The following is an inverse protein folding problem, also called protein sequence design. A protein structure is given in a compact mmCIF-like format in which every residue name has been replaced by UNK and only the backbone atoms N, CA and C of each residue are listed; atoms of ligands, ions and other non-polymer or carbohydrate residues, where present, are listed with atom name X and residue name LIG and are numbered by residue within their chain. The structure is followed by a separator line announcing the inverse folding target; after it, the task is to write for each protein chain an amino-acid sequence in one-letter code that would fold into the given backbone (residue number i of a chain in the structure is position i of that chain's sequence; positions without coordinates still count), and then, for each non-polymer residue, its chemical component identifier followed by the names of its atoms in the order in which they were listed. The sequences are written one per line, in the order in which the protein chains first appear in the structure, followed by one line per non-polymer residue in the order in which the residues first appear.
data_IF_404818491167
#
_entry.id   IF_404818491167
#
_cell.length_a   1.000
_cell.length_b   1.000
_cell.length_c   1.000
_cell.angle_alpha   90.00
_cell.angle_beta   90.00
_cell.angle_gamma   90.00
#
_symmetry.space_group_name_H-M   'P 1'
#
loop_
_entity.id
_entity.type
_entity.pdbx_description
1 polymer ?
#
# COMPACT_ATOMS: atom_id res chain seq x y z
N UNK A 1 10.12 12.83 -3.15
CA UNK A 1 8.56 13.55 -2.80
C UNK A 1 7.56 12.70 -3.53
N UNK A 2 6.47 12.13 -2.40
CA UNK A 2 5.48 11.05 -2.97
C UNK A 2 4.96 11.00 -3.72
N UNK A 3 4.48 12.30 -4.87
CA UNK A 3 4.40 12.83 -6.27
C UNK A 3 5.18 11.77 -7.21
N UNK A 4 6.29 11.71 -6.90
CA UNK A 4 6.56 11.03 -8.01
C UNK A 4 6.77 9.27 -8.41
N UNK A 5 6.65 8.45 -6.55
CA UNK A 5 6.07 7.29 -6.60
C UNK A 5 5.11 7.27 -7.30
N UNK A 6 4.22 8.10 -7.49
CA UNK A 6 2.74 7.68 -8.00
C UNK A 6 2.78 7.93 -9.96
N UNK A 7 3.69 8.79 -10.19
CA UNK A 7 3.59 8.76 -11.65
C UNK A 7 4.43 6.92 -12.07
N UNK A 8 3.30 6.56 -12.91
CA UNK A 8 3.27 5.04 -13.51
C UNK A 8 2.29 4.10 -12.85
N UNK A 9 1.82 4.54 -11.45
CA UNK A 9 0.59 3.95 -10.11
C UNK A 9 -0.59 3.57 -11.33
N UNK A 10 -1.45 2.94 -11.64
CA UNK A 10 -2.41 2.52 -11.76
C UNK A 10 -3.60 3.22 -10.53
N UNK A 11 -4.40 3.75 -11.07
CA UNK A 11 -5.52 4.10 -9.86
C UNK A 11 -5.53 3.49 -8.96
N UNK A 12 -5.76 1.97 -8.50
CA UNK A 12 -5.96 1.45 -7.47
C UNK A 12 -4.56 1.16 -6.62
N UNK A 13 -3.57 1.09 -7.61
CA UNK A 13 -1.85 0.84 -7.16
C UNK A 13 -1.81 2.43 -6.42
N UNK A 14 -2.13 2.93 -6.49
CA UNK A 14 -2.23 4.55 -5.98
C UNK A 14 -3.31 4.97 -4.81
N UNK A 15 -4.08 4.11 -4.96
CA UNK A 15 -4.92 4.47 -3.47
C UNK A 15 -4.60 3.45 -2.54
N UNK A 16 -3.91 2.66 -2.71
CA UNK A 16 -3.06 1.23 -1.91
C UNK A 16 -2.19 1.69 -1.48
N UNK A 17 -1.38 2.80 -2.08
CA UNK A 17 -0.15 3.47 -1.25
C UNK A 17 -0.29 4.34 -0.75
N UNK A 18 -1.51 5.43 -1.11
CA UNK A 18 -1.54 6.61 0.01
C UNK A 18 -2.94 5.87 0.98
N UNK A 19 -3.06 5.08 0.95
CA UNK A 19 -3.54 4.01 2.37
C UNK A 19 -2.68 3.76 3.06
N UNK A 20 -1.48 3.20 2.33
CA UNK A 20 0.03 2.40 3.66
C UNK A 20 0.34 3.85 4.01
N UNK A 21 0.64 4.78 2.85
CA UNK A 21 1.43 5.68 3.74
C UNK A 21 0.72 7.28 4.79
N UNK A 22 -0.40 6.57 4.58
CA UNK A 22 -1.28 7.85 5.52
C UNK A 22 -1.20 6.99 6.97
N UNK A 23 -1.09 5.71 7.18
CA UNK A 23 -0.58 4.88 8.37
C UNK A 23 0.92 5.28 8.97
N UNK A 24 0.65 6.21 10.49
CA UNK A 24 2.36 6.81 10.85
C UNK A 24 2.60 5.78 12.22
N UNK A 25 1.78 4.79 12.45
CA UNK A 25 2.02 3.63 13.34
C UNK A 25 3.58 2.56 12.97
N UNK A 26 4.38 2.30 13.90
CA UNK A 26 5.55 1.74 13.76
C UNK A 26 5.38 0.53 13.32
N UNK A 27 4.22 -0.63 13.46
CA UNK A 27 4.30 -1.68 13.16
C UNK A 27 3.47 -1.75 11.38
N UNK A 28 3.18 -0.43 10.81
CA UNK A 28 2.87 0.22 9.30
C UNK A 28 1.25 -0.95 9.36
N UNK A 29 1.07 -0.56 8.21
CA UNK A 29 -0.53 -0.91 7.96
C UNK A 29 -1.03 -2.47 7.63
N UNK A 30 -1.94 -3.01 7.77
CA UNK A 30 -1.93 -4.70 7.96
C UNK A 30 -2.90 -4.40 6.90
N UNK A 31 -2.85 -5.76 6.19
CA UNK A 31 -3.12 -5.83 4.89
C UNK A 31 -4.81 -5.70 5.16
N UNK A 32 -5.66 -6.51 6.23
CA UNK A 32 -7.06 -6.16 6.52
C UNK A 32 -7.11 -5.37 6.38
N UNK A 33 -6.59 -3.97 7.19
CA UNK A 33 -6.77 -2.42 7.49
C UNK A 33 -7.02 -1.99 6.17
N UNK A 34 -6.48 -2.00 5.49
CA UNK A 34 -6.46 -1.62 3.45
C UNK A 34 -7.62 -1.86 3.11
N UNK A 35 -7.66 -3.56 3.27
CA UNK A 35 -8.99 -3.99 2.60
C UNK A 35 -9.97 -2.51 3.00
N UNK A 36 -10.22 -3.06 4.24
CA UNK A 36 -11.73 -2.42 5.11
C UNK A 36 -11.61 -1.24 4.45
N UNK A 37 -10.81 -0.10 4.86
CA UNK A 37 -10.48 1.30 3.97
C UNK A 37 -10.64 1.24 2.89
N UNK A 38 -10.99 0.11 1.77
CA UNK A 38 -10.66 0.38 0.51
C UNK A 38 -12.14 -0.33 0.19
N UNK A 39 -12.96 -0.90 0.90
CA UNK A 39 -13.83 -2.11 0.40
C UNK A 39 -14.79 -1.81 -0.65
N UNK A 40 -15.12 -0.04 -0.85
CA UNK A 40 -16.08 0.33 -1.38
C UNK A 40 -14.94 0.86 -2.96
N UNK A 41 -14.24 0.85 -2.91
CA UNK A 41 -13.32 1.22 -4.39
C UNK A 41 -12.71 0.13 -4.49
N UNK A 42 -12.00 -0.62 -4.22
CA UNK A 42 -10.90 -1.45 -4.85
C UNK A 42 -11.43 -3.22 -4.05
N UNK A 43 -11.35 -4.17 -4.92
CA UNK A 43 -12.01 -4.98 -4.31
C UNK A 43 -10.81 -5.55 -4.15
N UNK A 44 -10.86 -7.06 -2.78
CA UNK A 44 -10.18 -7.31 -1.86
C UNK A 44 -8.55 -7.84 -2.96
N UNK A 45 -9.16 -8.51 -4.29
CA UNK A 45 -8.29 -8.90 -4.81
C UNK A 45 -7.24 -8.03 -5.34
N UNK A 46 -7.28 -6.95 -5.91
CA UNK A 46 -6.88 -5.69 -6.55
C UNK A 46 -5.95 -5.18 -5.50
N UNK A 47 -6.59 -5.23 -4.04
CA UNK A 47 -5.68 -4.80 -2.61
C UNK A 47 -4.90 -5.08 -2.59
N UNK A 48 -4.93 -6.42 -3.08
CA UNK A 48 -3.94 -7.95 -2.39
C UNK A 48 -2.56 -7.90 -3.66
N UNK A 49 -3.10 -7.97 -4.77
CA UNK A 49 -2.34 -7.54 -5.88
C UNK A 49 -1.88 -5.90 -6.22
N UNK A 50 -2.41 -5.05 -5.95
CA UNK A 50 -1.41 -3.85 -5.83
C UNK A 50 -0.70 -3.86 -4.73
N UNK A 51 -0.25 -4.51 -3.39
CA UNK A 51 0.29 -4.47 -2.38
C UNK A 51 1.84 -5.49 -2.85
N UNK A 52 1.23 -6.52 -3.34
CA UNK A 52 2.15 -7.16 -3.80
C UNK A 52 3.18 -6.49 -5.20
N UNK A 53 2.66 -6.10 -6.17
CA UNK A 53 3.22 -4.89 -7.00
C UNK A 53 3.84 -4.32 -6.49
N UNK A 54 3.25 -3.05 -5.65
CA UNK A 54 3.93 -2.23 -4.53
C UNK A 54 5.66 -2.64 -3.69
N UNK A 55 5.20 -3.99 -3.50
CA UNK A 55 6.27 -4.16 -2.54
C UNK A 55 7.73 -5.35 -3.68
N UNK A 56 7.33 -5.48 -4.63
CA UNK A 56 8.25 -5.67 -6.17
C UNK A 56 9.02 -4.37 -6.47
N UNK A 57 8.14 -3.34 -6.65
CA UNK A 57 8.92 -2.51 -7.67
C UNK A 57 9.53 -1.39 -6.18
N UNK A 58 9.53 -2.13 -4.75
CA UNK A 58 10.06 -0.99 -3.91
C UNK A 58 9.40 -0.15 -3.41
N UNK A 59 8.37 0.29 -4.20
CA UNK A 59 7.60 1.33 -2.86
C UNK A 59 6.98 0.97 -1.41
N UNK A 60 6.47 -0.19 -1.40
CA UNK A 60 6.59 -0.25 -0.11
C UNK A 60 7.33 -1.63 0.60
N UNK A 61 7.51 -1.52 1.90
CA UNK A 61 8.41 -3.22 2.73
C UNK A 61 7.42 -3.15 3.74
N UNK A 62 7.33 -4.83 3.90
CA UNK A 62 6.99 -5.89 5.36
C UNK A 62 7.67 -5.41 6.36
N UNK A 63 7.38 -4.94 7.32
CA UNK A 63 8.26 -4.89 8.50
C UNK A 63 7.82 -5.69 9.96
N UNK A 64 6.79 -5.82 10.48
CA UNK A 64 7.22 -6.68 11.52
C UNK A 64 6.70 -8.36 11.41
N UNK A 65 5.53 -8.24 9.95
CA UNK A 65 5.63 -9.49 9.41
C UNK A 65 5.51 -8.81 7.91
N UNK A 66 4.57 -10.09 7.60
CA UNK A 66 4.77 -10.43 5.61
C UNK A 66 3.02 -9.79 5.70
N UNK A 67 2.14 -9.11 6.80
CA UNK A 67 0.95 -8.45 6.20
C UNK A 67 0.93 -7.25 6.83
N UNK A 68 2.18 -6.33 7.80
CA UNK A 68 2.33 -5.07 7.65
C UNK A 68 3.23 -4.71 6.64
N UNK A 69 3.10 -3.56 6.53
CA UNK A 69 3.38 -2.71 5.51
C UNK A 69 3.71 -1.50 5.73
N UNK A 70 4.71 -0.38 4.94
CA UNK A 70 5.51 0.64 4.99
C UNK A 70 5.71 1.13 3.64
N UNK A 71 5.71 2.54 3.32
CA UNK A 71 6.26 3.15 2.35
C UNK A 71 7.31 3.04 2.58
N UNK A 72 8.24 2.56 1.58
CA UNK A 72 9.43 3.33 1.56
C UNK A 72 9.84 4.88 1.21
N UNK A 73 10.34 5.52 2.16
CA UNK A 73 10.94 6.77 1.98
C UNK A 73 11.66 7.21 1.22
N UNK A 74 11.73 7.96 0.08
CA UNK A 74 12.51 8.48 -0.88
C UNK A 74 12.26 10.00 -1.35
#
# INVERSE_FOLDING_TARGET
SADSALNGLSPNQAMVFRCIQSVKVDEGAHVQQIIANLKNKVSEKDVRAAVEFLSGEGHVYSTTDDEHYKCTDW
#
